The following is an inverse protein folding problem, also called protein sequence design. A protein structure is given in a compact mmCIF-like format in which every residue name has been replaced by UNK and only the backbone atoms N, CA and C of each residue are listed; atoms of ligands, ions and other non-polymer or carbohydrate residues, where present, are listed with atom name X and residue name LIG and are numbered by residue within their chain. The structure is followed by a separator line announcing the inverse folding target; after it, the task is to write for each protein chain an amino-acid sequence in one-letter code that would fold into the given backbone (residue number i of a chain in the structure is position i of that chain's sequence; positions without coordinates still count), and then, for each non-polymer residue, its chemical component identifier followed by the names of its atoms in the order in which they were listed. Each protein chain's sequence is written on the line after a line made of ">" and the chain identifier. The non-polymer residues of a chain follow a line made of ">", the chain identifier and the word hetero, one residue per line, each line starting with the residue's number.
data_IF_503828650774
#
_entry.id   IF_503828650774
#
_cell.length_a   1.000
_cell.length_b   1.000
_cell.length_c   1.000
_cell.angle_alpha   90.00
_cell.angle_beta   90.00
_cell.angle_gamma   90.00
#
_symmetry.space_group_name_H-M   'P 1'
#
loop_
_entity.id
_entity.type
_entity.pdbx_description
1 polymer ?
#
# COMPACT_ATOMS: atom_id res chain seq x y z
N UNK A 1 37.48 9.23 -30.46
CA UNK A 1 35.68 9.23 -29.93
C UNK A 1 35.86 10.76 -29.02
N UNK A 2 35.16 11.41 -29.88
CA UNK A 2 34.94 12.70 -29.17
C UNK A 2 33.48 12.50 -27.90
N UNK A 3 33.94 13.04 -26.73
CA UNK A 3 32.71 12.72 -26.18
C UNK A 3 31.97 14.34 -25.76
N UNK A 4 31.51 14.48 -26.13
CA UNK A 4 30.05 15.44 -26.47
C UNK A 4 29.28 15.46 -24.79
N UNK A 5 28.88 16.43 -24.62
CA UNK A 5 28.56 17.00 -23.34
C UNK A 5 27.24 17.83 -23.61
N UNK A 6 26.14 17.12 -24.06
CA UNK A 6 24.76 18.36 -24.52
C UNK A 6 24.80 19.13 -23.83
N UNK A 7 24.57 19.91 -23.67
CA UNK A 7 24.01 20.97 -22.56
C UNK A 7 24.23 21.43 -21.13
N UNK A 8 26.01 21.49 -21.01
CA UNK A 8 26.59 21.67 -19.23
C UNK A 8 26.11 22.72 -18.67
N UNK A 9 25.48 22.55 -18.01
CA UNK A 9 25.17 23.55 -16.69
C UNK A 9 27.10 23.54 -16.08
N UNK A 10 27.11 24.83 -16.16
CA UNK A 10 28.00 25.68 -15.87
C UNK A 10 28.28 26.43 -14.96
N UNK A 11 28.89 26.80 -13.65
CA UNK A 11 29.10 27.44 -12.58
C UNK A 11 30.50 28.10 -12.45
N UNK A 12 30.80 28.95 -11.48
CA UNK A 12 32.17 29.74 -11.41
C UNK A 12 32.50 28.92 -10.23
N UNK A 13 33.65 28.28 -10.30
CA UNK A 13 34.52 27.63 -9.17
C UNK A 13 34.48 28.54 -7.34
N UNK A 14 33.99 29.48 -7.65
CA UNK A 14 33.79 30.12 -6.23
C UNK A 14 32.11 30.01 -6.06
N UNK A 15 31.41 29.67 -6.57
CA UNK A 15 29.75 29.76 -6.41
C UNK A 15 30.17 27.84 -6.22
N UNK A 16 31.04 27.20 -6.51
CA UNK A 16 30.82 25.66 -6.65
C UNK A 16 31.48 25.62 -4.89
N UNK A 17 31.95 25.88 -5.01
CA UNK A 17 32.66 25.99 -3.32
C UNK A 17 32.09 26.14 -2.34
N UNK A 18 30.63 27.67 -2.23
CA UNK A 18 30.02 27.23 -1.73
C UNK A 18 28.46 26.71 -1.61
N UNK A 19 28.93 26.21 -2.62
CA UNK A 19 27.89 25.47 -2.02
C UNK A 19 27.81 24.13 -1.50
N UNK A 20 26.61 23.20 -0.93
CA UNK A 20 26.99 22.21 -0.46
C UNK A 20 27.56 20.79 -0.84
N UNK A 21 28.85 20.60 -0.79
CA UNK A 21 29.49 19.41 -1.54
C UNK A 21 28.71 18.24 -1.66
N UNK A 22 28.05 18.25 -2.59
CA UNK A 22 26.91 16.77 -2.78
C UNK A 22 27.36 15.68 -3.77
N UNK A 23 27.37 14.68 -3.22
CA UNK A 23 28.05 13.56 -4.03
C UNK A 23 26.89 12.89 -5.07
N UNK A 24 25.51 13.41 -4.31
CA UNK A 24 24.52 12.95 -5.27
C UNK A 24 23.33 14.26 -5.35
N UNK A 25 23.24 14.82 -6.26
CA UNK A 25 22.19 15.78 -6.65
C UNK A 25 20.77 15.37 -6.84
N UNK A 26 19.82 16.06 -6.48
CA UNK A 26 18.16 15.70 -7.01
C UNK A 26 18.03 16.14 -8.03
N UNK A 27 16.86 15.14 -8.58
CA UNK A 27 16.44 15.47 -9.75
C UNK A 27 14.78 15.98 -9.91
N UNK A 28 14.61 16.95 -9.37
CA UNK A 28 12.97 17.20 -9.42
C UNK A 28 12.62 16.94 -11.00
N UNK A 29 11.32 16.62 -10.69
CA UNK A 29 10.29 16.21 -12.05
C UNK A 29 9.84 18.20 -12.56
N UNK A 30 10.61 18.34 -13.84
CA UNK A 30 9.62 19.81 -14.46
C UNK A 30 8.93 19.54 -15.36
N UNK A 31 7.97 20.34 -15.64
CA UNK A 31 7.16 20.46 -16.39
C UNK A 31 7.73 21.95 -17.49
N UNK A 32 7.08 21.82 -18.86
CA UNK A 32 7.60 22.67 -19.98
C UNK A 32 6.89 24.16 -19.79
N UNK A 33 6.08 24.25 -18.14
CA UNK A 33 5.66 25.24 -18.09
C UNK A 33 6.78 26.40 -16.76
N UNK A 34 7.04 25.10 -15.79
CA UNK A 34 8.27 25.57 -15.06
C UNK A 34 9.24 25.90 -15.67
N UNK A 35 9.30 25.32 -16.82
CA UNK A 35 10.87 25.84 -17.10
C UNK A 35 10.96 26.87 -18.23
N UNK A 36 9.55 27.52 -18.63
CA UNK A 36 9.82 28.61 -19.64
C UNK A 36 9.39 29.65 -18.56
N UNK A 37 9.64 29.38 -17.22
CA UNK A 37 8.93 30.61 -15.97
C UNK A 37 10.27 30.53 -15.22
N UNK A 38 11.49 30.02 -15.77
CA UNK A 38 12.74 29.23 -15.52
C UNK A 38 12.40 29.01 -13.97
N UNK A 39 11.60 28.03 -13.67
CA UNK A 39 12.29 27.26 -12.22
C UNK A 39 12.48 26.30 -12.50
N UNK A 40 14.24 25.95 -12.91
CA UNK A 40 14.86 24.85 -13.05
C UNK A 40 14.88 24.08 -11.82
N UNK A 41 15.67 22.85 -12.15
CA UNK A 41 16.18 21.98 -11.00
C UNK A 41 16.68 22.45 -9.99
N UNK A 42 18.12 23.46 -10.43
CA UNK A 42 18.87 24.26 -9.47
C UNK A 42 17.78 25.48 -8.56
N UNK A 43 16.94 25.86 -8.90
CA UNK A 43 15.96 26.81 -8.49
C UNK A 43 15.30 26.31 -7.26
N UNK A 44 14.71 25.24 -7.80
CA UNK A 44 13.61 23.99 -6.56
C UNK A 44 14.94 23.47 -5.70
N UNK A 45 16.01 22.93 -6.15
CA UNK A 45 17.14 22.83 -5.13
C UNK A 45 17.50 23.99 -4.02
N UNK A 46 17.52 25.01 -4.58
CA UNK A 46 17.84 26.37 -3.56
C UNK A 46 16.69 26.72 -2.87
N UNK A 47 15.14 26.34 -3.09
CA UNK A 47 14.22 26.78 -2.58
C UNK A 47 14.02 25.58 -1.34
N UNK A 48 14.42 24.04 -1.77
CA UNK A 48 14.39 23.17 -0.68
C UNK A 48 15.64 23.54 0.22
N UNK A 49 17.05 23.82 0.19
CA UNK A 49 17.78 24.66 0.94
C UNK A 49 17.38 25.13 1.89
N UNK A 50 16.24 26.51 1.14
CA UNK A 50 16.39 27.51 2.04
C UNK A 50 15.32 27.03 3.17
N UNK A 51 13.99 26.10 2.95
CA UNK A 51 13.07 25.97 3.50
C UNK A 51 13.39 24.75 4.84
N UNK A 52 14.82 24.34 4.74
CA UNK A 52 15.02 23.32 5.61
C UNK A 52 15.99 23.95 6.83
N UNK A 53 16.80 25.40 6.23
CA UNK A 53 17.32 26.31 6.99
C UNK A 53 16.16 26.77 7.93
N UNK A 54 15.29 27.65 7.11
CA UNK A 54 14.02 28.02 7.89
C UNK A 54 13.15 27.40 8.75
N UNK A 55 13.24 26.31 8.52
CA UNK A 55 12.56 25.31 9.61
C UNK A 55 14.09 24.46 10.82
N UNK A 56 15.06 24.74 10.71
CA UNK A 56 15.71 24.55 11.29
C UNK A 56 15.98 23.06 11.34
N UNK A 57 15.49 22.23 10.24
CA UNK A 57 15.71 20.90 9.96
C UNK A 57 14.67 20.37 11.15
N UNK A 58 13.61 20.70 11.89
CA UNK A 58 12.71 20.26 12.55
C UNK A 58 11.56 20.13 12.05
N UNK A 59 11.04 18.45 11.92
CA UNK A 59 9.70 17.94 11.58
C UNK A 59 8.99 17.40 12.31
N UNK A 60 8.27 17.70 13.04
CA UNK A 60 7.30 17.17 13.91
C UNK A 60 7.26 15.46 13.46
N UNK A 61 7.88 14.30 14.73
CA UNK A 61 7.64 13.05 14.11
C UNK A 61 5.90 12.49 13.98
N UNK A 62 6.09 11.67 12.94
CA UNK A 62 4.86 10.92 12.68
C UNK A 62 4.39 9.68 13.68
N UNK A 63 5.18 8.96 13.42
CA UNK A 63 5.59 7.71 14.26
C UNK A 63 5.70 7.63 15.52
N UNK A 64 5.54 6.34 16.19
CA UNK A 64 5.86 6.52 18.17
C UNK A 64 7.31 6.04 18.18
N UNK A 65 7.65 6.36 19.04
CA UNK A 65 9.37 6.21 19.34
C UNK A 65 9.32 4.46 19.40
N UNK A 66 8.53 3.45 19.75
CA UNK A 66 8.37 1.92 19.90
C UNK A 66 8.40 1.28 18.55
N UNK A 67 8.00 2.50 17.09
CA UNK A 67 7.97 2.10 15.67
C UNK A 67 9.56 2.04 15.28
N UNK A 68 9.69 3.36 15.72
CA UNK A 68 11.18 3.69 15.12
C UNK A 68 12.37 2.87 15.91
N UNK A 69 12.00 2.08 16.98
CA UNK A 69 12.80 1.73 17.70
C UNK A 69 13.17 0.23 16.73
N UNK A 70 11.89 -0.27 17.03
CA UNK A 70 11.82 -2.12 16.54
C UNK A 70 12.26 -2.21 15.06
N UNK A 71 11.68 -0.94 14.74
CA UNK A 71 12.23 -0.97 13.05
C UNK A 71 13.22 -0.66 12.13
N UNK A 72 13.69 0.37 13.62
CA UNK A 72 15.43 0.68 12.82
C UNK A 72 15.21 1.84 12.33
N UNK A 73 14.27 3.01 11.85
CA UNK A 73 14.06 3.76 11.30
C UNK A 73 14.60 4.85 11.75
N UNK A 74 15.19 5.57 10.61
CA UNK A 74 15.62 7.19 11.26
C UNK A 74 14.67 8.13 10.95
N UNK A 75 15.07 9.04 12.24
CA UNK A 75 13.89 10.45 12.13
C UNK A 75 12.95 10.96 10.82
N UNK A 76 12.02 11.00 10.87
CA UNK A 76 11.14 12.10 9.83
C UNK A 76 12.23 13.48 9.33
N UNK A 77 12.97 14.29 10.17
CA UNK A 77 13.55 15.26 10.03
C UNK A 77 14.89 14.61 9.09
N UNK A 78 15.08 13.71 9.55
CA UNK A 78 16.80 13.14 8.79
C UNK A 78 16.34 12.40 7.71
N UNK A 79 15.00 11.68 7.72
CA UNK A 79 14.25 11.10 6.09
C UNK A 79 14.46 12.10 5.52
N UNK A 80 13.92 13.43 5.58
CA UNK A 80 13.29 14.42 4.34
C UNK A 80 14.47 14.94 4.17
N UNK A 81 15.51 15.09 5.25
CA UNK A 81 16.82 15.79 4.72
C UNK A 81 17.74 14.94 3.77
N UNK A 82 17.59 13.93 4.16
CA UNK A 82 18.37 12.90 3.18
C UNK A 82 17.61 12.45 1.74
N UNK A 83 16.59 12.87 1.76
CA UNK A 83 16.23 12.48 0.39
C UNK A 83 16.31 13.28 -0.49
N UNK A 84 16.83 14.24 -0.49
CA UNK A 84 16.96 15.67 -1.26
C UNK A 84 18.58 15.80 -1.10
N UNK A 85 18.91 15.58 0.15
CA UNK A 85 20.31 15.89 0.45
C UNK A 85 21.44 15.15 1.00
N UNK A 86 21.23 14.03 0.13
CA UNK A 86 22.31 12.56 0.95
C UNK A 86 24.14 12.44 1.24
N UNK A 87 24.12 12.16 1.84
CA UNK A 87 26.07 12.12 1.67
C UNK A 87 26.28 11.08 1.04
N UNK A 88 25.35 10.16 1.01
CA UNK A 88 25.93 8.71 1.06
C UNK A 88 24.90 8.03 0.27
N UNK A 89 25.17 6.71 -0.68
CA UNK A 89 23.87 5.87 -1.07
C UNK A 89 22.96 5.17 0.56
N UNK A 90 23.73 4.67 1.23
CA UNK A 90 22.94 4.02 2.69
C UNK A 90 22.13 5.49 3.09
N UNK A 91 22.50 6.19 3.44
CA UNK A 91 21.60 7.45 4.08
C UNK A 91 20.46 7.63 3.53
N UNK A 92 20.84 7.77 1.77
CA UNK A 92 19.29 7.86 0.92
C UNK A 92 18.60 6.39 0.97
N UNK A 93 19.23 5.32 1.29
CA UNK A 93 18.12 4.50 0.92
C UNK A 93 17.48 4.21 2.36
N UNK A 94 18.06 4.56 3.31
CA UNK A 94 17.74 4.67 4.87
C UNK A 94 16.22 5.65 4.54
N UNK A 95 16.91 6.80 3.86
CA UNK A 95 15.52 8.02 3.92
C UNK A 95 14.00 6.98 3.09
N UNK A 96 14.81 6.48 1.83
CA UNK A 96 13.67 5.99 0.70
C UNK A 96 12.89 5.01 1.94
N UNK A 97 13.01 4.05 2.40
CA UNK A 97 12.36 3.12 3.29
C UNK A 97 11.48 3.70 4.45
N UNK A 98 12.50 4.89 4.80
CA UNK A 98 11.90 5.24 6.05
C UNK A 98 10.25 6.12 5.77
N UNK A 99 10.37 6.76 4.22
CA UNK A 99 9.58 7.51 3.70
C UNK A 99 8.61 6.89 3.19
N UNK A 100 8.92 5.74 2.47
CA UNK A 100 7.81 4.81 1.67
C UNK A 100 6.91 3.81 3.13
N UNK A 101 7.81 3.34 3.94
CA UNK A 101 6.51 3.07 4.87
C UNK A 101 5.88 3.58 5.97
N UNK A 102 6.27 5.09 5.70
CA UNK A 102 5.03 6.02 6.84
C UNK A 102 3.99 5.85 5.72
N UNK A 103 4.05 6.16 4.33
CA UNK A 103 3.39 6.32 3.42
C UNK A 103 2.54 5.24 3.48
N UNK A 104 2.65 3.82 3.11
CA UNK A 104 2.30 2.84 3.58
C UNK A 104 1.34 2.34 4.40
N UNK A 105 2.27 2.70 6.15
CA UNK A 105 1.77 2.57 7.05
C UNK A 105 0.51 3.29 7.75
N UNK A 106 0.47 4.18 7.13
CA UNK A 106 -0.66 5.62 7.58
C UNK A 106 -1.85 4.93 6.46
N UNK A 107 -1.58 4.86 5.19
CA UNK A 107 -2.90 3.81 4.52
C UNK A 107 -3.31 2.42 4.78
N UNK A 108 -2.52 1.49 6.06
CA UNK A 108 -2.76 0.74 6.05
C UNK A 108 -3.59 0.89 7.69
N UNK A 109 -3.33 1.56 7.94
CA UNK A 109 -4.24 2.39 9.66
C UNK A 109 -5.56 2.64 9.21
N UNK A 110 -5.41 3.68 7.88
CA UNK A 110 -6.56 4.43 7.96
C UNK A 110 -7.86 2.70 7.52
N UNK A 111 -7.01 2.11 6.66
CA UNK A 111 -7.85 1.09 5.89
C UNK A 111 -8.64 -0.02 7.12
N UNK A 112 -7.53 -0.31 8.16
CA UNK A 112 -7.71 -0.98 9.44
C UNK A 112 -9.04 -0.09 9.92
N UNK A 113 -8.65 1.05 10.50
CA UNK A 113 -10.27 2.15 11.24
C UNK A 113 -11.08 1.61 10.82
N UNK A 114 -11.06 2.54 9.07
CA UNK A 114 -12.60 2.25 7.96
C UNK A 114 -13.05 0.85 8.70
N UNK A 115 -12.27 -0.13 8.68
CA UNK A 115 -12.68 -1.57 8.43
C UNK A 115 -13.52 -1.86 9.97
N UNK A 116 -13.04 -1.35 11.06
CA UNK A 116 -13.28 -2.02 12.58
C UNK A 116 -14.62 -0.90 12.28
N UNK A 117 -14.30 0.36 12.28
CA UNK A 117 -15.90 1.20 12.26
C UNK A 117 -17.15 0.53 11.70
N UNK A 118 -16.75 0.34 10.53
CA UNK A 118 -17.71 -0.39 9.56
C UNK A 118 -18.37 -1.96 10.73
N UNK A 119 -17.45 -2.23 10.78
CA UNK A 119 -17.89 -3.83 11.67
C UNK A 119 -18.42 -3.45 12.88
N UNK A 120 -18.32 -2.51 13.34
CA UNK A 120 -18.86 -1.83 14.38
C UNK A 120 -20.55 -1.26 14.08
N UNK A 121 -20.44 -0.71 12.92
CA UNK A 121 -22.12 0.09 12.44
C UNK A 121 -22.92 -0.44 12.01
N UNK A 122 -22.26 -1.35 10.76
CA UNK A 122 -23.00 -2.47 10.33
C UNK A 122 -23.33 -3.72 10.76
N UNK A 123 -24.12 -4.17 11.33
CA UNK A 123 -24.55 -5.49 11.72
C UNK A 123 -24.90 -6.63 10.41
N UNK A 124 -24.22 -7.31 10.64
CA UNK A 124 -24.44 -8.94 9.60
C UNK A 124 -25.51 -9.57 10.21
N UNK A 125 -26.26 -10.30 9.22
CA UNK A 125 -27.31 -11.52 9.70
C UNK A 125 -26.09 -12.90 10.02
N UNK A 126 -25.89 -13.09 10.88
CA UNK A 126 -25.10 -14.66 11.66
C UNK A 126 -25.74 -15.82 10.41
N UNK A 127 -24.55 -16.62 10.03
CA UNK A 127 -25.41 -17.59 9.53
C UNK A 127 -24.86 -18.68 10.36
N UNK A 128 -25.74 -18.96 11.09
CA UNK A 128 -25.48 -20.04 12.62
C UNK A 128 -25.06 -21.62 11.91
N UNK A 129 -25.94 -22.35 10.88
CA UNK A 129 -26.21 -23.70 10.62
C UNK A 129 -25.19 -23.84 9.40
N UNK A 130 -24.84 -25.11 9.42
CA UNK A 130 -24.01 -25.63 8.31
C UNK A 130 -25.43 -26.45 7.85
N UNK A 131 -25.83 -26.05 6.59
CA UNK A 131 -27.09 -27.39 6.48
C UNK A 131 -27.24 -28.35 5.27
N UNK A 132 -28.38 -29.13 5.19
CA UNK A 132 -27.73 -30.34 4.75
C UNK A 132 -27.66 -29.73 2.91
N UNK A 133 -28.00 -28.57 2.80
CA UNK A 133 -27.57 -28.06 0.89
C UNK A 133 -26.42 -28.22 0.59
N UNK A 134 -25.64 -27.62 1.83
CA UNK A 134 -24.18 -27.38 2.25
C UNK A 134 -23.15 -28.61 1.66
N UNK A 135 -24.02 -29.38 2.99
CA UNK A 135 -23.01 -30.92 3.30
C UNK A 135 -23.48 -31.88 2.24
N UNK A 136 -24.44 -32.37 1.35
CA UNK A 136 -24.82 -32.68 0.55
C UNK A 136 -24.45 -32.72 -0.58
N UNK A 137 -23.65 -30.99 -1.54
CA UNK A 137 -23.30 -30.59 -1.99
C UNK A 137 -21.84 -31.34 -1.85
N UNK A 138 -20.91 -31.07 -0.89
CA UNK A 138 -19.76 -31.28 -0.34
C UNK A 138 -19.24 -32.57 -0.47
N UNK A 139 -19.95 -33.34 -0.03
CA UNK A 139 -19.94 -34.89 -0.11
C UNK A 139 -20.68 -35.58 -1.53
N UNK A 140 -21.23 -35.45 -2.05
CA UNK A 140 -21.98 -36.26 -3.06
C UNK A 140 -22.04 -35.27 -4.38
N UNK A 141 -21.19 -34.53 -4.44
CA UNK A 141 -21.99 -33.45 -6.29
C UNK A 141 -20.58 -32.65 -6.56
N UNK A 142 -19.55 -32.45 -5.54
CA UNK A 142 -18.39 -32.13 -6.21
C UNK A 142 -17.59 -32.90 -6.91
N UNK A 143 -17.04 -32.92 -8.16
CA UNK A 143 -16.22 -33.66 -9.20
C UNK A 143 -15.17 -33.72 -8.88
N UNK A 144 -14.76 -33.28 -7.75
CA UNK A 144 -12.94 -33.10 -7.38
C UNK A 144 -12.88 -32.66 -5.44
N UNK A 145 -11.81 -33.58 -5.19
CA UNK A 145 -11.65 -32.56 -3.88
C UNK A 145 -10.97 -31.34 -4.13
N UNK A 146 -11.56 -30.67 -3.09
CA UNK A 146 -10.96 -29.16 -2.67
C UNK A 146 -9.78 -29.22 -2.35
N UNK A 147 -8.68 -28.20 -2.59
CA UNK A 147 -7.38 -28.50 -2.34
C UNK A 147 -7.40 -27.77 -0.74
N UNK A 148 -6.42 -27.88 0.00
CA UNK A 148 -6.23 -27.33 1.62
C UNK A 148 -6.27 -25.74 1.61
N UNK A 149 -6.03 -24.89 0.74
CA UNK A 149 -6.12 -23.69 0.57
C UNK A 149 -7.80 -22.89 0.19
N UNK A 150 -8.73 -23.81 -0.93
CA UNK A 150 -9.75 -23.97 -0.70
C UNK A 150 -10.55 -23.95 0.64
N UNK A 151 -10.75 -25.33 1.49
CA UNK A 151 -11.26 -25.85 2.76
C UNK A 151 -10.56 -24.70 3.35
N UNK A 152 -9.66 -24.03 3.90
CA UNK A 152 -8.82 -23.14 4.78
C UNK A 152 -10.10 -21.95 4.64
N UNK A 153 -10.21 -21.24 2.99
CA UNK A 153 -10.65 -20.37 2.83
C UNK A 153 -12.33 -20.22 3.60
N UNK A 154 -12.42 -21.63 2.94
CA UNK A 154 -14.46 -21.59 3.14
C UNK A 154 -14.19 -21.34 4.62
N UNK A 155 -13.59 -21.94 5.14
CA UNK A 155 -14.00 -22.29 6.98
C UNK A 155 -13.25 -21.01 7.64
N UNK A 156 -12.67 -20.25 6.92
CA UNK A 156 -12.52 -18.32 7.31
C UNK A 156 -13.54 -17.82 6.83
N UNK A 157 -14.47 -17.83 5.63
CA UNK A 157 -15.29 -17.18 5.61
C UNK A 157 -16.72 -18.11 6.24
N UNK A 158 -16.66 -18.91 6.33
CA UNK A 158 -18.11 -19.34 7.15
C UNK A 158 -17.96 -19.03 8.82
N UNK A 159 -16.31 -18.64 9.74
CA UNK A 159 -16.46 -17.83 10.67
C UNK A 159 -16.72 -16.44 10.95
N UNK A 160 -16.60 -15.99 9.78
CA UNK A 160 -17.02 -14.59 9.13
C UNK A 160 -18.55 -14.64 8.88
N UNK A 161 -19.43 -15.55 8.17
CA UNK A 161 -20.60 -15.04 8.10
C UNK A 161 -20.77 -15.78 9.85
N UNK A 162 -20.93 -16.70 10.23
CA UNK A 162 -21.26 -16.52 11.31
C UNK A 162 -20.99 -15.61 12.75
N UNK A 163 -20.40 -14.63 12.19
CA UNK A 163 -20.19 -13.34 13.11
C UNK A 163 -21.58 -12.08 13.01
N UNK A 164 -21.67 -11.33 13.92
CA UNK A 164 -22.41 -10.34 13.90
C UNK A 164 -22.02 -8.77 13.29
N UNK A 165 -21.21 -9.31 12.06
CA UNK A 165 -20.55 -8.19 11.44
C UNK A 165 -20.73 -8.35 9.86
N UNK A 166 -21.32 -7.76 8.82
CA UNK A 166 -21.48 -8.01 7.63
C UNK A 166 -19.81 -7.87 6.96
N UNK A 167 -19.33 -9.63 6.90
CA UNK A 167 -18.55 -10.02 5.67
C UNK A 167 -18.20 -9.34 4.68
N UNK A 168 -17.01 -8.92 4.50
CA UNK A 168 -16.48 -8.16 3.14
C UNK A 168 -14.99 -8.98 2.93
N UNK A 169 -15.05 -10.13 1.86
CA UNK A 169 -13.62 -10.49 1.86
C UNK A 169 -12.92 -10.31 -0.14
N UNK A 170 -11.70 -10.51 -0.11
CA UNK A 170 -11.42 -10.41 -1.48
C UNK A 170 -10.75 -11.68 -1.64
N UNK A 171 -11.50 -12.49 -2.13
CA UNK A 171 -10.97 -13.62 -2.69
C UNK A 171 -9.60 -13.64 -3.98
N UNK A 172 -8.63 -13.98 -4.00
CA UNK A 172 -7.61 -13.79 -4.77
C UNK A 172 -7.07 -15.26 -4.81
N UNK A 173 -6.59 -15.63 -6.14
CA UNK A 173 -6.44 -16.88 -6.76
C UNK A 173 -6.31 -16.48 -8.52
N UNK A 174 -5.26 -17.04 -8.79
CA UNK A 174 -4.95 -17.24 -10.35
C UNK A 174 -6.28 -17.71 -10.91
N UNK A 175 -6.26 -17.95 -12.41
CA UNK A 175 -7.53 -18.13 -13.21
C UNK A 175 -7.13 -19.94 -12.95
N UNK A 176 -8.36 -20.57 -12.67
CA UNK A 176 -8.24 -21.93 -12.75
C UNK A 176 -8.22 -22.19 -11.51
N UNK A 177 -7.96 -21.62 -10.62
CA UNK A 177 -7.83 -21.82 -9.10
C UNK A 177 -9.25 -22.01 -8.53
N UNK A 178 -10.07 -22.15 -8.88
CA UNK A 178 -12.09 -22.47 -7.95
C UNK A 178 -12.01 -21.62 -7.19
N UNK A 179 -11.54 -20.15 -7.48
CA UNK A 179 -12.87 -19.46 -6.48
C UNK A 179 -14.39 -19.12 -7.10
N UNK A 180 -14.73 -19.89 -8.51
CA UNK A 180 -16.28 -20.05 -8.35
C UNK A 180 -16.89 -20.85 -7.53
N UNK A 181 -16.22 -22.11 -7.39
CA UNK A 181 -16.32 -23.29 -6.12
C UNK A 181 -16.84 -22.42 -4.87
N UNK A 182 -15.53 -21.74 -4.31
CA UNK A 182 -15.52 -21.15 -3.31
C UNK A 182 -16.91 -20.51 -3.01
N UNK A 183 -17.00 -19.68 -3.97
CA UNK A 183 -18.44 -18.70 -4.19
C UNK A 183 -19.57 -19.48 -3.79
N UNK A 184 -19.68 -20.80 -4.92
CA UNK A 184 -21.07 -21.22 -4.70
C UNK A 184 -21.21 -21.98 -3.59
N UNK A 185 -20.27 -22.69 -2.95
CA UNK A 185 -20.15 -22.92 -1.43
C UNK A 185 -20.89 -21.81 -0.27
N UNK A 186 -20.13 -20.87 -0.68
CA UNK A 186 -20.67 -19.77 0.46
C UNK A 186 -22.33 -19.44 0.33
N UNK A 187 -22.47 -19.07 -1.05
CA UNK A 187 -23.81 -19.24 -1.58
C UNK A 187 -25.12 -20.23 -0.98
N UNK A 188 -24.46 -21.80 -0.81
CA UNK A 188 -25.27 -22.51 -0.49
C UNK A 188 -25.21 -22.62 1.50
N UNK A 189 -24.45 -22.16 1.77
CA UNK A 189 -24.53 -21.75 3.48
C UNK A 189 -25.24 -20.57 3.72
N UNK A 190 -25.68 -19.48 2.95
CA UNK A 190 -27.27 -18.42 2.90
C UNK A 190 -27.89 -18.69 2.86
N UNK A 191 -28.26 -20.39 1.76
CA UNK A 191 -29.14 -20.62 1.64
C UNK A 191 -29.65 -21.82 2.30
N UNK A 192 -28.73 -22.36 3.37
CA UNK A 192 -29.18 -23.12 4.30
C UNK A 192 -29.48 -22.74 5.70
N UNK A 193 -29.49 -21.13 5.85
CA UNK A 193 -29.64 -20.01 6.80
C UNK A 193 -30.92 -19.42 6.19
N UNK A 194 -31.51 -19.73 5.06
CA UNK A 194 -33.01 -19.15 4.75
C UNK A 194 -32.70 -17.72 4.29
N UNK A 195 -31.63 -17.56 3.29
CA UNK A 195 -31.19 -16.08 2.86
C UNK A 195 -31.46 -16.41 1.19
N UNK A 196 -31.60 -15.68 0.16
CA UNK A 196 -31.54 -15.65 -0.88
C UNK A 196 -29.39 -15.28 -0.84
N UNK A 197 -29.49 -15.22 -2.53
CA UNK A 197 -27.69 -15.30 -2.72
C UNK A 197 -27.85 -14.39 -4.04
N UNK A 198 -26.73 -13.68 -4.48
CA UNK A 198 -26.67 -13.27 -6.38
C UNK A 198 -25.47 -12.95 -6.40
N UNK A 199 -24.59 -14.01 -7.39
CA UNK A 199 -23.03 -13.82 -8.00
C UNK A 199 -23.66 -13.26 -9.19
N UNK A 200 -22.93 -11.56 -9.05
CA UNK A 200 -22.77 -10.89 -10.31
C UNK A 200 -21.39 -11.09 -11.17
N UNK A 201 -21.14 -11.53 -12.20
CA UNK A 201 -19.93 -11.54 -13.08
C UNK A 201 -20.25 -10.82 -13.98
N UNK A 202 -18.75 -9.76 -14.56
CA UNK A 202 -18.66 -9.18 -15.85
C UNK A 202 -19.09 -9.42 -17.07
N UNK A 203 -19.00 -10.50 -17.02
CA UNK A 203 -19.40 -12.09 -18.17
C UNK A 203 -19.68 -13.15 -18.02
N UNK A 204 -20.16 -13.61 -19.22
CA UNK A 204 -20.37 -15.40 -18.70
C UNK A 204 -19.54 -15.88 -18.33
N UNK A 205 -20.01 -16.34 -16.88
CA UNK A 205 -19.13 -17.75 -16.36
C UNK A 205 -19.07 -19.07 -17.14
N UNK A 206 -18.06 -19.02 -18.29
CA UNK A 206 -17.53 -20.35 -18.47
C UNK A 206 -17.24 -21.53 -17.71
#
# INVERSE_FOLDING_TARGET
>A
STFSMPHPEMETLQKHQQGLKMVMQPIYPSTEKLSNKGITNRVISKMMQQLFLECKGKFPESLSPSILEELKLISKSSALFNIHFPKNQELLAKAQFRLKFEELFFVQLRLISQNLQRKQKIKGMPFEAVGEKFTEFFENHLPFDLTNAQKRVIKEIRNDLGSNAQMNRLLQGDVGSGKTIVALMCMLLAIDNGFQTCLMAPTEIL
#
